data_IF_097019678109
#
_entry.id   IF_097019678109
#
_cell.length_a   1.000
_cell.length_b   1.000
_cell.length_c   1.000
_cell.angle_alpha   90.00
_cell.angle_beta   90.00
_cell.angle_gamma   90.00
#
_symmetry.space_group_name_H-M   'P 1'
#
loop_
_entity.id
_entity.type
_entity.pdbx_description
1 polymer ?
#
# COMPACT_ATOMS: atom_id res chain seq x y z
N UNK A 1 -30.41 77.95 -6.82
CA UNK A 1 -29.44 77.71 -8.31
C UNK A 1 -28.18 77.13 -7.86
N UNK A 2 -27.70 76.17 -8.79
CA UNK A 2 -28.61 75.46 -9.63
C UNK A 2 -28.16 73.60 -9.57
N UNK A 3 -28.99 73.53 -10.89
CA UNK A 3 -30.15 72.13 -10.84
C UNK A 3 -29.32 70.64 -11.03
N UNK A 4 -29.63 70.28 -10.46
CA UNK A 4 -29.54 68.49 -11.24
C UNK A 4 -29.44 68.06 -12.25
N UNK A 5 -28.67 67.95 -12.90
CA UNK A 5 -28.82 66.67 -13.96
C UNK A 5 -28.14 65.28 -13.96
N UNK A 6 -28.90 64.21 -15.00
CA UNK A 6 -29.32 62.85 -14.09
C UNK A 6 -27.61 62.40 -14.78
N UNK A 7 -26.97 61.67 -14.01
CA UNK A 7 -25.88 60.89 -14.04
C UNK A 7 -26.35 59.47 -14.13
N UNK A 8 -26.08 58.99 -16.48
CA UNK A 8 -26.36 57.75 -16.21
C UNK A 8 -25.66 56.87 -15.16
N UNK A 9 -26.63 55.95 -14.94
CA UNK A 9 -25.64 54.49 -14.28
C UNK A 9 -25.80 53.63 -15.28
N UNK A 10 -23.92 53.53 -16.13
CA UNK A 10 -23.63 52.51 -17.18
C UNK A 10 -23.31 51.85 -16.15
N UNK A 11 -24.40 50.60 -16.11
CA UNK A 11 -24.48 48.81 -15.40
C UNK A 11 -24.04 48.28 -16.38
N UNK A 12 -22.83 48.18 -16.24
CA UNK A 12 -22.07 46.79 -17.00
C UNK A 12 -22.31 45.64 -16.21
N UNK A 13 -23.13 45.07 -16.65
CA UNK A 13 -23.34 44.05 -16.83
C UNK A 13 -22.05 43.21 -16.93
N UNK A 14 -21.73 42.02 -15.64
CA UNK A 14 -20.60 41.50 -16.98
C UNK A 14 -20.77 40.43 -17.44
N UNK A 15 -20.18 40.62 -18.46
CA UNK A 15 -20.32 39.45 -19.25
C UNK A 15 -19.36 38.26 -18.74
N UNK A 16 -20.60 37.44 -18.28
CA UNK A 16 -20.22 36.05 -17.79
C UNK A 16 -19.73 35.37 -19.10
N UNK A 17 -18.28 34.94 -18.93
CA UNK A 17 -17.77 34.57 -20.37
C UNK A 17 -18.03 33.04 -19.98
N UNK A 18 -18.77 32.62 -21.26
CA UNK A 18 -19.25 31.38 -21.43
C UNK A 18 -17.94 30.58 -21.76
N UNK A 19 -16.82 29.97 -20.89
CA UNK A 19 -16.18 28.88 -21.26
C UNK A 19 -17.13 27.54 -21.86
N UNK A 20 -16.60 27.48 -23.23
CA UNK A 20 -17.04 26.32 -24.06
C UNK A 20 -17.05 25.14 -23.65
N UNK A 21 -17.69 24.48 -23.97
CA UNK A 21 -18.13 22.64 -24.09
C UNK A 21 -16.92 21.85 -23.99
N UNK A 22 -15.28 22.30 -23.75
CA UNK A 22 -14.65 21.54 -23.85
C UNK A 22 -13.90 21.01 -22.33
N UNK A 23 -14.57 20.38 -21.63
CA UNK A 23 -14.52 19.40 -20.12
C UNK A 23 -13.11 19.20 -20.22
N UNK A 24 -11.73 20.15 -20.12
CA UNK A 24 -11.11 19.70 -19.32
C UNK A 24 -10.98 18.65 -18.37
N UNK A 25 -11.21 17.44 -18.74
CA UNK A 25 -11.55 16.38 -17.92
C UNK A 25 -9.83 16.58 -16.60
N UNK A 26 -10.52 17.18 -15.66
CA UNK A 26 -9.65 17.74 -14.18
C UNK A 26 -9.08 16.13 -13.35
N UNK A 27 -8.10 15.44 -13.84
CA UNK A 27 -7.23 14.84 -14.03
C UNK A 27 -7.00 15.04 -12.04
N UNK A 28 -7.76 14.77 -11.18
CA UNK A 28 -7.93 14.57 -9.38
C UNK A 28 -6.29 14.23 -9.06
N UNK A 29 -5.51 13.82 -10.12
CA UNK A 29 -3.69 13.36 -9.39
C UNK A 29 -3.65 14.14 -8.72
N UNK A 30 -3.24 14.27 -7.62
CA UNK A 30 -2.42 15.44 -6.32
C UNK A 30 -0.97 14.70 -6.27
N UNK A 31 -0.57 13.13 -6.77
CA UNK A 31 0.61 12.75 -6.23
C UNK A 31 1.02 11.69 -7.44
N UNK A 32 2.04 11.88 -7.56
CA UNK A 32 2.74 10.88 -8.65
C UNK A 32 4.14 10.97 -8.10
N UNK A 33 4.32 9.97 -6.81
CA UNK A 33 5.73 9.53 -5.92
C UNK A 33 6.43 8.30 -5.80
N UNK A 34 7.49 8.42 -4.74
CA UNK A 34 7.93 6.94 -4.48
C UNK A 34 9.29 7.59 -3.69
N UNK A 35 9.62 6.06 -3.72
CA UNK A 35 11.74 6.18 -3.23
C UNK A 35 12.23 4.79 -4.07
N UNK A 36 13.12 5.23 -4.47
CA UNK A 36 14.19 3.63 -4.56
C UNK A 36 15.29 3.76 -3.49
N UNK A 37 15.82 2.85 -2.66
CA UNK A 37 16.06 2.69 -1.17
C UNK A 37 17.28 1.61 -1.83
N UNK A 38 18.51 1.23 -1.39
CA UNK A 38 19.56 0.84 -1.83
C UNK A 38 19.90 0.15 -0.40
N UNK A 39 20.38 -1.04 0.42
CA UNK A 39 20.97 -1.17 1.32
C UNK A 39 22.34 -2.47 0.97
N UNK A 40 23.55 -2.23 1.96
CA UNK A 40 24.73 -2.94 1.59
C UNK A 40 25.02 -3.44 2.57
N UNK A 41 25.97 -4.27 3.21
CA UNK A 41 26.80 -5.08 4.29
C UNK A 41 28.03 -4.63 3.68
N UNK A 42 28.62 -4.01 5.70
CA UNK A 42 30.50 -3.78 5.34
C UNK A 42 30.93 -4.03 6.33
N UNK A 43 31.60 -4.99 6.78
CA UNK A 43 31.84 -5.38 7.86
C UNK A 43 30.88 -5.87 8.79
N UNK A 44 30.17 -6.35 8.53
CA UNK A 44 29.10 -7.28 9.30
C UNK A 44 27.70 -6.22 9.65
N UNK A 45 27.76 -4.52 8.90
CA UNK A 45 26.61 -3.72 9.60
C UNK A 45 26.04 -3.52 8.04
N UNK A 46 24.63 -3.04 8.29
CA UNK A 46 23.83 -2.96 7.26
C UNK A 46 23.87 -1.10 6.73
N UNK A 47 24.28 -0.52 5.61
CA UNK A 47 24.65 0.74 5.29
C UNK A 47 23.96 1.09 4.24
N UNK A 48 23.35 2.51 4.27
CA UNK A 48 22.69 3.01 2.61
C UNK A 48 23.27 3.07 1.75
N UNK A 49 22.82 2.75 1.08
CA UNK A 49 23.97 2.57 -0.76
C UNK A 49 23.04 3.94 -1.02
N UNK A 50 22.06 3.72 -1.03
CA UNK A 50 21.62 4.80 -2.18
C UNK A 50 19.95 5.15 -1.58
N UNK A 51 19.51 6.50 -1.72
CA UNK A 51 18.37 6.93 -1.87
C UNK A 51 17.95 7.64 -2.72
N UNK A 52 16.64 7.71 -3.23
CA UNK A 52 16.13 8.35 -3.87
C UNK A 52 14.42 8.34 -3.79
N UNK A 53 14.07 9.83 -3.46
CA UNK A 53 13.12 10.17 -3.08
C UNK A 53 11.89 11.53 -3.15
N UNK A 54 10.65 11.70 -3.83
CA UNK A 54 9.70 12.42 -4.22
C UNK A 54 8.92 12.52 -3.76
N UNK A 55 8.19 13.39 -3.43
CA UNK A 55 6.96 13.68 -2.48
C UNK A 55 5.77 12.84 -3.28
N UNK A 56 4.62 12.39 -2.61
CA UNK A 56 4.60 12.55 -0.74
C UNK A 56 5.66 11.62 0.08
N UNK A 57 6.19 10.82 -0.79
CA UNK A 57 7.05 9.89 0.35
C UNK A 57 8.35 10.10 0.44
N UNK A 58 8.42 10.15 2.15
CA UNK A 58 9.53 10.28 2.81
C UNK A 58 10.39 8.67 3.63
N UNK A 59 11.34 8.41 3.44
CA UNK A 59 11.92 7.68 4.11
C UNK A 59 12.92 8.09 5.64
N UNK A 60 12.71 7.22 6.67
CA UNK A 60 13.59 8.15 7.70
C UNK A 60 14.28 6.74 8.44
N UNK A 61 14.92 6.66 9.22
CA UNK A 61 16.27 6.16 9.72
C UNK A 61 16.42 6.32 10.64
N UNK A 62 15.58 5.39 12.04
CA UNK A 62 15.55 5.73 13.41
C UNK A 62 17.45 5.32 13.55
N UNK A 63 17.92 5.82 14.24
CA UNK A 63 19.34 5.67 15.17
C UNK A 63 18.98 4.42 16.15
N UNK A 64 19.75 3.33 15.73
CA UNK A 64 19.65 2.07 16.60
C UNK A 64 21.05 1.47 16.71
N UNK A 65 21.63 0.96 18.77
CA UNK A 65 22.24 0.54 18.31
C UNK A 65 22.97 -0.98 17.79
N UNK A 66 22.04 -1.87 17.81
CA UNK A 66 22.25 -2.44 16.26
C UNK A 66 22.48 -2.41 15.44
N UNK A 67 23.38 -2.33 14.25
CA UNK A 67 23.86 -2.19 13.07
C UNK A 67 23.88 -3.05 11.82
N UNK A 68 23.59 -4.23 12.69
CA UNK A 68 23.02 -5.40 12.09
C UNK A 68 21.60 -5.52 11.02
N UNK A 69 21.00 -4.85 11.17
CA UNK A 69 19.68 -4.93 10.57
C UNK A 69 19.18 -2.98 10.47
N UNK A 70 18.94 -2.78 9.56
CA UNK A 70 18.67 -0.97 9.06
C UNK A 70 17.23 -1.13 9.27
N UNK A 71 16.67 -0.01 9.52
CA UNK A 71 15.16 0.02 9.96
C UNK A 71 14.62 1.47 9.00
N UNK A 72 13.65 1.25 8.13
CA UNK A 72 13.00 2.25 7.61
C UNK A 72 11.57 2.61 7.83
N UNK A 73 11.63 3.73 8.31
CA UNK A 73 10.31 4.55 8.16
C UNK A 73 9.52 5.20 6.99
N UNK A 74 8.50 4.19 6.21
CA UNK A 74 7.82 4.84 5.16
C UNK A 74 6.97 6.06 5.65
N UNK A 75 7.00 7.15 5.02
CA UNK A 75 5.79 8.07 5.64
C UNK A 75 5.43 8.60 4.18
N UNK A 76 3.68 8.62 4.27
CA UNK A 76 3.12 9.37 3.17
C UNK A 76 3.30 10.79 3.60
N UNK A 77 3.02 11.75 3.39
CA UNK A 77 2.94 13.46 3.70
C UNK A 77 1.39 13.67 3.33
N UNK A 78 0.78 13.33 2.22
CA UNK A 78 -0.55 13.41 1.54
C UNK A 78 -1.54 12.96 2.61
N UNK A 79 -1.25 12.29 3.97
CA UNK A 79 -2.55 11.73 4.48
C UNK A 79 -3.27 10.65 4.22
N UNK A 80 -3.03 10.05 2.80
CA UNK A 80 -3.86 9.02 2.08
C UNK A 80 -3.39 9.25 0.86
N UNK A 81 -4.39 8.77 -0.42
CA UNK A 81 -4.05 8.26 -1.57
C UNK A 81 -6.02 8.80 -2.09
N UNK A 82 -6.17 9.59 -2.96
CA UNK A 82 -7.32 9.78 -3.63
C UNK A 82 -7.06 9.36 -5.27
N UNK A 83 -8.04 9.38 -5.90
CA UNK A 83 -8.35 8.84 -7.27
C UNK A 83 -6.88 10.03 -8.32
N UNK A 84 -6.49 9.26 -9.08
CA UNK A 84 -5.55 9.31 -10.28
C UNK A 84 -3.69 9.49 -9.43
N UNK A 85 -3.89 9.23 -7.79
CA UNK A 85 -3.09 9.63 -7.06
C UNK A 85 -1.85 8.06 -7.83
N UNK A 86 -0.49 8.21 -7.66
CA UNK A 86 0.51 6.82 -8.28
C UNK A 86 1.96 6.64 -6.70
N UNK A 87 1.57 5.69 -6.30
CA UNK A 87 2.86 5.86 -5.25
C UNK A 87 3.87 4.51 -6.24
N UNK A 88 5.16 5.02 -6.21
CA UNK A 88 6.33 3.39 -6.51
C UNK A 88 7.19 3.57 -5.24
N UNK A 89 7.81 1.68 -5.28
CA UNK A 89 8.26 1.99 -3.77
C UNK A 89 9.58 0.49 -4.94
N UNK A 90 10.67 1.00 -4.84
CA UNK A 90 11.64 0.27 -5.25
C UNK A 90 13.00 -0.25 -3.93
N UNK A 91 13.14 -1.33 -3.32
CA UNK A 91 14.20 -1.59 -1.96
C UNK A 91 14.85 -2.60 -2.65
N UNK A 92 15.96 -2.51 -2.72
CA UNK A 92 17.12 -3.60 -2.98
C UNK A 92 18.06 -3.96 -1.61
N UNK A 93 17.84 -5.10 -1.56
CA UNK A 93 19.04 -5.56 -0.05
C UNK A 93 19.62 -6.26 -0.88
N UNK A 94 20.95 -5.36 -0.88
CA UNK A 94 22.32 -6.71 -0.91
C UNK A 94 22.64 -7.93 -0.43
N UNK A 95 23.57 -8.52 -0.29
CA UNK A 95 24.37 -9.75 -0.03
C UNK A 95 24.42 -9.37 1.35
N UNK A 96 24.15 -9.84 2.57
CA UNK A 96 24.64 -10.21 3.79
C UNK A 96 23.66 -8.78 4.37
N UNK A 97 22.99 -8.16 3.86
CA UNK A 97 22.44 -7.25 4.24
C UNK A 97 20.99 -7.32 4.98
N UNK A 98 20.42 -6.58 5.95
CA UNK A 98 19.14 -6.83 6.56
C UNK A 98 18.44 -6.02 6.67
N UNK A 99 17.30 -6.02 6.57
CA UNK A 99 16.49 -4.95 6.34
C UNK A 99 15.17 -4.69 6.96
N UNK A 100 14.86 -4.10 7.99
CA UNK A 100 13.35 -4.07 8.32
C UNK A 100 12.38 -2.81 8.04
N UNK A 101 11.58 -3.22 7.24
CA UNK A 101 10.47 -1.91 6.82
C UNK A 101 9.14 -1.59 6.88
N UNK A 102 8.65 -0.67 7.80
CA UNK A 102 7.42 -0.18 8.38
C UNK A 102 6.94 0.44 7.15
N UNK A 103 5.94 1.89 7.80
CA UNK A 103 5.13 2.64 7.65
C UNK A 103 4.37 3.11 8.84
N UNK A 104 4.68 4.71 9.35
CA UNK A 104 4.70 5.50 9.97
C UNK A 104 3.10 5.45 10.52
N UNK A 105 2.18 5.21 9.75
CA UNK A 105 0.75 5.27 9.94
C UNK A 105 0.15 3.88 8.97
N UNK A 106 -1.04 3.97 9.42
CA UNK A 106 -2.12 3.17 8.23
C UNK A 106 -2.37 3.94 7.34
N UNK A 107 -1.80 3.37 6.05
CA UNK A 107 -2.59 3.78 4.14
C UNK A 107 -3.92 3.84 4.35
N UNK A 108 -4.68 5.17 4.15
CA UNK A 108 -5.89 5.81 3.52
C UNK A 108 -6.19 5.46 2.13
N UNK A 109 -7.31 5.12 1.77
CA UNK A 109 -7.55 4.98 0.32
C UNK A 109 -8.97 5.84 0.36
N UNK A 110 -8.63 6.83 -0.37
CA UNK A 110 -9.99 7.19 0.13
C UNK A 110 -11.19 6.96 -1.56
N UNK A 111 -12.07 7.89 -0.66
CA UNK A 111 -13.24 7.26 -2.10
C UNK A 111 -12.55 8.13 -3.60
N UNK A 112 -13.29 6.87 -4.63
CA UNK A 112 -12.69 7.51 -5.75
C UNK A 112 -14.10 7.59 -6.21
N UNK A 113 -14.20 8.80 -7.36
CA UNK A 113 -15.78 9.16 -8.38
C UNK A 113 -15.66 8.39 -9.81
N UNK A 114 -14.38 8.42 -10.34
CA UNK A 114 -13.81 8.30 -11.79
C UNK A 114 -12.80 7.27 -11.58
N UNK A 115 -11.42 7.76 -11.27
CA UNK A 115 -10.18 6.86 -11.90
C UNK A 115 -9.69 6.32 -10.15
N UNK A 116 -9.09 5.33 -10.99
CA UNK A 116 -8.28 4.19 -9.67
C UNK A 116 -6.99 5.16 -9.13
N UNK A 117 -6.48 5.12 -8.06
CA UNK A 117 -5.12 5.38 -7.30
C UNK A 117 -4.29 4.21 -7.55
N UNK A 118 -3.09 3.76 -7.18
CA UNK A 118 -2.07 3.02 -7.81
C UNK A 118 -1.09 2.73 -6.70
N UNK A 119 -0.69 1.90 -6.46
CA UNK A 119 0.48 1.56 -5.54
C UNK A 119 1.19 0.55 -5.77
N UNK A 120 2.84 0.38 -6.65
CA UNK A 120 3.47 -0.48 -7.10
C UNK A 120 4.86 -0.36 -6.21
N UNK A 121 4.88 -1.58 -5.53
CA UNK A 121 6.19 -2.25 -4.40
C UNK A 121 7.28 -3.15 -5.71
N UNK A 122 8.51 -2.42 -5.90
CA UNK A 122 9.54 -3.82 -5.88
C UNK A 122 10.40 -4.08 -5.13
N UNK A 123 10.38 -5.05 -4.56
CA UNK A 123 11.24 -5.34 -3.51
C UNK A 123 12.28 -6.57 -4.19
N UNK A 124 13.83 -6.35 -3.63
CA UNK A 124 14.70 -7.09 -4.62
C UNK A 124 15.60 -7.53 -3.30
N UNK A 125 15.89 -8.88 -3.20
CA UNK A 125 17.20 -9.31 -2.08
C UNK A 125 17.73 -10.15 -2.37
N UNK A 126 19.30 -9.89 -2.19
CA UNK A 126 20.29 -10.99 -3.01
C UNK A 126 21.22 -11.40 -2.14
N UNK A 127 21.48 -12.71 -2.59
CA UNK A 127 22.54 -13.50 -1.95
C UNK A 127 21.74 -13.84 -0.18
N UNK A 128 22.69 -13.99 0.66
CA UNK A 128 21.80 -14.08 2.33
C UNK A 128 21.48 -12.97 2.64
N UNK A 129 20.68 -12.09 2.14
CA UNK A 129 20.54 -10.84 2.11
C UNK A 129 18.86 -11.41 2.97
N UNK A 130 18.35 -10.28 4.25
CA UNK A 130 17.41 -10.56 4.84
C UNK A 130 16.63 -8.90 4.38
N UNK A 131 14.73 -9.06 4.09
CA UNK A 131 14.17 -7.90 3.82
C UNK A 131 12.94 -8.12 5.13
N UNK A 132 12.57 -7.56 5.76
CA UNK A 132 11.23 -7.71 6.43
C UNK A 132 10.49 -6.04 6.07
N UNK A 133 9.58 -6.51 5.51
CA UNK A 133 8.16 -5.93 4.54
C UNK A 133 6.92 -5.82 5.63
N UNK A 134 7.09 -4.90 6.72
CA UNK A 134 5.22 -4.93 7.59
C UNK A 134 5.31 -3.33 7.67
N UNK A 135 4.49 -2.58 6.23
CA UNK A 135 3.69 -1.55 6.55
C UNK A 135 2.47 -2.06 7.18
N UNK A 136 1.92 -0.43 7.91
CA UNK A 136 0.68 -0.56 8.67
C UNK A 136 -0.57 -0.98 7.23
N UNK A 137 -1.55 -0.93 8.35
CA UNK A 137 -2.41 -1.28 7.63
C UNK A 137 -2.73 -0.16 6.22
N UNK A 138 -3.98 -0.67 5.11
CA UNK A 138 -4.17 -0.29 4.52
C UNK A 138 -5.62 -0.16 4.36
N UNK A 139 -6.17 0.76 4.79
CA UNK A 139 -7.61 0.79 5.40
C UNK A 139 -8.37 1.76 4.24
N UNK A 140 -9.55 1.16 3.35
CA UNK A 140 -9.87 1.57 2.05
C UNK A 140 -11.14 2.17 2.58
N UNK A 141 -11.40 3.07 1.62
CA UNK A 141 -13.18 4.02 2.57
C UNK A 141 -14.17 3.59 1.38
N UNK A 142 -15.15 3.76 2.08
CA UNK A 142 -16.09 3.28 1.02
C UNK A 142 -16.26 4.07 -0.33
N UNK A 143 -16.35 3.31 -1.56
CA UNK A 143 -15.64 3.50 -2.88
C UNK A 143 -14.61 3.61 -3.36
N UNK A 144 -13.48 2.96 -2.37
CA UNK A 144 -12.39 3.14 -2.33
C UNK A 144 -11.73 2.51 -4.07
N UNK A 145 -10.78 2.86 -4.89
CA UNK A 145 -10.67 2.22 -5.87
C UNK A 145 -8.88 2.18 -6.16
N UNK A 146 -8.18 0.59 -5.91
CA UNK A 146 -6.95 0.51 -5.33
C UNK A 146 -6.49 -0.24 -6.49
N UNK A 147 -5.57 -0.42 -7.44
CA UNK A 147 -5.19 -1.55 -7.92
C UNK A 147 -3.78 -1.47 -7.04
N UNK A 148 -3.52 -2.20 -6.28
CA UNK A 148 -1.91 -2.69 -5.67
C UNK A 148 -1.11 -3.74 -6.51
N UNK A 149 0.14 -3.49 -6.33
CA UNK A 149 1.26 -4.81 -7.01
C UNK A 149 2.38 -4.47 -6.33
N UNK A 150 2.55 -5.81 -6.21
CA UNK A 150 4.06 -6.24 -4.80
C UNK A 150 4.88 -7.10 -6.37
N UNK A 151 6.04 -6.69 -6.51
CA UNK A 151 7.14 -7.69 -6.66
C UNK A 151 7.88 -8.17 -6.16
N UNK A 152 8.44 -9.15 -6.07
CA UNK A 152 9.51 -9.68 -5.19
C UNK A 152 10.38 -10.40 -5.68
N UNK A 153 11.63 -9.78 -5.33
CA UNK A 153 12.69 -10.64 -6.19
C UNK A 153 13.27 -11.31 -5.22
N UNK A 154 13.99 -12.64 -4.50
CA UNK A 154 14.61 -13.07 -4.33
C UNK A 154 15.71 -14.51 -4.67
N UNK A 155 16.66 -14.31 -4.26
CA UNK A 155 17.87 -15.74 -4.90
C UNK A 155 17.70 -16.63 -3.26
N UNK A 156 17.58 -17.88 -4.26
CA UNK A 156 17.54 -19.27 -3.32
C UNK A 156 17.87 -19.11 -1.70
N UNK A 157 19.27 -18.00 -1.51
CA UNK A 157 19.99 -17.76 -0.07
C UNK A 157 19.32 -16.78 0.70
N UNK A 158 18.11 -15.85 0.21
CA UNK A 158 17.72 -14.85 0.74
C UNK A 158 16.21 -15.31 1.83
N UNK A 159 16.07 -13.97 2.35
CA UNK A 159 14.98 -14.08 3.19
C UNK A 159 14.04 -13.32 3.37
N UNK A 160 12.86 -13.45 3.28
CA UNK A 160 12.18 -12.37 2.88
C UNK A 160 10.88 -12.43 3.67
N UNK A 161 10.08 -11.79 4.75
CA UNK A 161 8.80 -12.04 5.59
C UNK A 161 8.23 -10.24 5.28
N UNK A 162 7.31 -10.90 4.17
CA UNK A 162 5.74 -10.21 4.23
C UNK A 162 4.97 -10.21 5.37
N UNK A 163 4.56 -8.72 6.18
CA UNK A 163 3.09 -9.02 6.50
C UNK A 163 2.12 -7.69 5.84
N UNK A 164 1.08 -7.87 5.49
CA UNK A 164 0.27 -6.81 4.88
C UNK A 164 -0.94 -6.84 5.64
N UNK A 165 -1.80 -5.87 5.74
CA UNK A 165 -3.53 -6.08 6.63
C UNK A 165 -4.09 -5.13 5.96
N UNK A 166 -5.31 -5.29 4.92
CA UNK A 166 -6.14 -4.42 4.32
C UNK A 166 -7.66 -4.30 5.25
N UNK A 167 -7.79 -3.50 5.50
CA UNK A 167 -9.28 -3.18 6.29
C UNK A 167 -10.62 -2.67 5.44
N UNK A 168 -11.29 -3.15 5.62
CA UNK A 168 -12.56 -3.15 4.53
C UNK A 168 -13.48 -1.96 5.26
N UNK A 169 -13.39 -0.76 5.23
CA UNK A 169 -13.51 0.86 5.96
C UNK A 169 -13.30 1.28 6.90
N UNK A 170 -13.86 2.48 7.13
CA UNK A 170 -13.09 3.23 8.76
C UNK A 170 -14.01 2.95 9.80
N UNK A 171 -13.87 1.27 10.50
CA UNK A 171 -14.48 0.93 11.21
C UNK A 171 -14.80 1.52 12.79
N UNK A 172 -13.30 2.42 13.25
CA UNK A 172 -14.17 3.32 14.43
C UNK A 172 -14.78 4.82 14.15
N UNK A 173 -15.25 4.55 13.02
CA UNK A 173 -16.25 5.37 11.99
C UNK A 173 -17.51 5.50 11.40
N UNK A 174 -18.00 3.95 12.33
CA UNK A 174 -18.97 3.17 11.89
C UNK A 174 -19.41 3.24 10.19
N UNK A 175 -18.03 3.02 9.34
CA UNK A 175 -18.36 3.39 7.77
C UNK A 175 -17.66 1.65 7.57
N UNK A 176 -18.23 1.15 6.83
CA UNK A 176 -17.82 -0.03 6.16
C UNK A 176 -18.17 0.04 4.80
N UNK A 177 -17.53 -0.93 3.92
CA UNK A 177 -17.03 -1.07 2.93
C UNK A 177 -17.95 -1.52 1.74
N UNK A 178 -18.84 -0.87 1.12
CA UNK A 178 -19.83 -1.55 0.39
C UNK A 178 -19.71 -1.72 -0.90
N UNK A 179 -19.10 -0.57 -1.90
CA UNK A 179 -18.50 -0.90 -2.94
C UNK A 179 -16.94 -0.30 -3.26
N UNK A 180 -16.45 -0.64 -4.46
CA UNK A 180 -15.23 0.04 -4.90
C UNK A 180 -14.10 -0.55 -5.48
N UNK A 181 -13.68 -1.37 -5.60
CA UNK A 181 -12.41 -1.77 -6.15
C UNK A 181 -11.26 -2.25 -5.13
N UNK A 182 -10.88 -3.58 -5.36
CA UNK A 182 -9.52 -3.94 -4.61
C UNK A 182 -9.01 -4.54 -5.69
N UNK A 183 -7.74 -4.46 -6.45
CA UNK A 183 -7.41 -5.67 -6.83
C UNK A 183 -5.54 -5.43 -6.16
N UNK A 184 -5.48 -6.66 -5.40
CA UNK A 184 -4.05 -6.88 -4.76
C UNK A 184 -3.43 -7.98 -5.58
N UNK A 185 -2.02 -7.27 -5.90
CA UNK A 185 -1.59 -8.58 -6.85
C UNK A 185 -0.20 -8.89 -6.35
N UNK A 186 0.29 -10.04 -6.00
CA UNK A 186 2.00 -10.66 -5.56
C UNK A 186 2.20 -10.96 -6.35
N UNK A 187 3.78 -11.26 -6.67
CA UNK A 187 4.61 -12.26 -7.30
C UNK A 187 5.28 -12.37 -6.72
N UNK A 188 6.17 -13.59 -6.67
CA UNK A 188 7.63 -13.71 -5.80
C UNK A 188 8.15 -14.95 -6.99
N UNK A 189 9.39 -13.71 -7.17
CA UNK A 189 10.10 -14.33 -7.98
C UNK A 189 11.70 -15.34 -7.50
N UNK A 190 11.78 -16.26 -7.50
CA UNK A 190 13.22 -16.82 -7.13
C UNK A 190 13.95 -17.00 -8.23
N UNK A 191 15.32 -16.41 -8.02
CA UNK A 191 16.60 -16.51 -9.26
C UNK A 191 15.94 -16.23 -10.97
N UNK A 192 15.15 -15.66 -11.03
CA UNK A 192 14.28 -15.02 -12.48
C UNK A 192 13.24 -15.69 -12.53
N UNK A 193 13.00 -16.91 -11.70
CA UNK A 193 11.53 -17.64 -12.37
C UNK A 193 10.32 -17.67 -11.24
N UNK A 194 9.02 -17.37 -11.43
CA UNK A 194 8.08 -17.32 -10.75
C UNK A 194 8.14 -18.98 -10.16
N UNK A 195 7.94 -18.10 -8.78
CA UNK A 195 7.38 -19.19 -7.39
C UNK A 195 6.22 -19.32 -6.93
N UNK A 196 5.52 -18.11 -6.91
CA UNK A 196 4.56 -18.24 -6.25
C UNK A 196 3.93 -16.75 -6.72
N UNK A 197 2.54 -16.79 -7.08
CA UNK A 197 1.42 -15.69 -6.96
C UNK A 197 0.13 -15.69 -6.58
N UNK A 198 -0.30 -14.52 -6.37
CA UNK A 198 -1.78 -14.56 -5.69
C UNK A 198 -2.28 -12.83 -5.79
N UNK A 199 -3.80 -13.37 -6.35
CA UNK A 199 -4.05 -11.96 -6.53
C UNK A 199 -5.78 -11.83 -6.57
N UNK A 200 -6.10 -11.02 -5.40
CA UNK A 200 -7.29 -10.70 -4.98
C UNK A 200 -7.78 -9.52 -5.73
N UNK A 201 -8.82 -10.04 -6.03
CA UNK A 201 -10.01 -9.46 -6.83
C UNK A 201 -11.48 -9.17 -6.29
N UNK A 202 -11.67 -7.71 -5.57
CA UNK A 202 -12.74 -7.79 -5.11
C UNK A 202 -13.38 -6.21 -5.49
N UNK A 203 -14.41 -6.05 -6.26
CA UNK A 203 -15.15 -5.12 -7.40
C UNK A 203 -16.76 -5.20 -7.52
N UNK A 204 -17.00 -4.14 -7.55
CA UNK A 204 -18.54 -4.10 -7.56
C UNK A 204 -19.37 -4.46 -5.69
N UNK A 205 -20.41 -5.12 -5.80
CA UNK A 205 -20.98 -5.02 -4.69
C UNK A 205 -19.94 -6.17 -3.58
N UNK A 206 -19.30 -5.55 -2.00
CA UNK A 206 -19.03 -6.17 -1.75
C UNK A 206 -19.97 -6.65 -0.40
N UNK A 207 -20.58 -6.25 -0.37
CA UNK A 207 -21.54 -7.13 0.68
C UNK A 207 -21.85 -8.75 -0.28
N UNK A 208 -22.40 -8.52 -1.56
CA UNK A 208 -22.24 -10.18 -1.81
C UNK A 208 -21.12 -11.33 -1.74
N UNK A 209 -19.41 -10.12 -2.15
CA UNK A 209 -18.05 -10.94 -1.58
C UNK A 209 -18.10 -11.61 -0.29
N UNK A 210 -18.69 -10.65 0.37
CA UNK A 210 -19.05 -11.28 1.81
C UNK A 210 -19.58 -12.62 2.02
N UNK A 211 -20.63 -12.42 1.67
CA UNK A 211 -21.63 -13.86 1.67
C UNK A 211 -21.18 -14.74 0.85
N UNK A 212 -20.43 -14.94 0.30
CA UNK A 212 -20.11 -16.14 -0.41
C UNK A 212 -19.33 -17.44 0.76
N UNK A 213 -19.84 -18.46 0.37
CA UNK A 213 -18.92 -19.34 1.04
C UNK A 213 -17.63 -19.38 1.46
N UNK A 214 -17.48 -19.57 0.61
CA UNK A 214 -15.27 -18.91 0.59
C UNK A 214 -15.08 -17.51 0.64
N UNK A 215 -16.08 -16.55 1.00
CA UNK A 215 -15.62 -15.11 1.26
C UNK A 215 -15.29 -14.57 2.61
N UNK A 216 -15.85 -13.56 2.24
CA UNK A 216 -14.90 -12.62 4.13
C UNK A 216 -16.06 -12.59 5.00
N UNK A 217 -17.49 -13.39 4.82
CA UNK A 217 -18.53 -13.03 6.20
C UNK A 217 -17.97 -11.95 6.73
N UNK A 218 -18.02 -11.58 8.01
CA UNK A 218 -18.00 -10.82 8.80
C UNK A 218 -16.77 -10.03 8.93
N UNK A 219 -15.51 -10.66 8.46
CA UNK A 219 -14.47 -10.48 8.37
C UNK A 219 -14.12 -8.81 8.15
N UNK A 220 -13.37 -7.64 8.81
CA UNK A 220 -13.06 -6.65 8.85
C UNK A 220 -12.45 -5.90 8.05
N UNK A 221 -11.24 -7.12 7.57
CA UNK A 221 -10.40 -6.94 6.66
C UNK A 221 -9.63 -8.37 6.75
N UNK A 222 -8.20 -8.10 5.57
CA UNK A 222 -7.75 -9.28 5.23
C UNK A 222 -6.17 -9.31 6.04
N UNK A 223 -5.14 -10.01 6.37
CA UNK A 223 -4.05 -10.59 6.73
C UNK A 223 -3.56 -11.09 5.52
N UNK A 224 -2.19 -10.98 4.91
CA UNK A 224 -1.44 -12.24 4.18
C UNK A 224 -0.42 -11.92 4.87
N UNK A 225 0.67 -13.04 5.53
CA UNK A 225 2.00 -13.14 6.20
C UNK A 225 2.65 -14.27 5.04
N UNK A 226 3.67 -13.57 4.37
CA UNK A 226 4.21 -14.48 3.47
C UNK A 226 5.76 -14.44 4.16
N UNK A 227 6.86 -15.71 3.81
CA UNK A 227 7.70 -16.03 4.06
C UNK A 227 8.62 -17.11 3.63
N UNK A 228 9.93 -16.69 3.06
CA UNK A 228 10.54 -16.84 1.99
C UNK A 228 12.17 -17.41 2.47
N UNK A 229 12.39 -18.59 2.41
CA UNK A 229 13.57 -19.01 3.12
C UNK A 229 13.47 -20.12 3.12
N UNK A 230 15.58 -20.97 3.40
CA UNK A 230 15.71 -22.03 3.19
C UNK A 230 14.79 -22.67 4.66
N UNK A 231 14.83 -22.29 5.53
CA UNK A 231 14.05 -22.47 6.59
C UNK A 231 13.00 -22.35 6.74
N UNK A 232 12.22 -22.00 5.82
CA UNK A 232 10.67 -21.67 5.97
C UNK A 232 9.98 -23.36 6.83
N UNK A 233 10.53 -24.13 6.25
CA UNK A 233 9.69 -25.64 6.95
C UNK A 233 9.47 -25.46 8.54
N UNK A 234 10.66 -24.47 9.09
CA UNK A 234 10.99 -24.45 10.37
C UNK A 234 10.15 -24.08 11.20
N UNK A 235 9.32 -22.72 10.36
CA UNK A 235 8.43 -22.22 10.63
C UNK A 235 6.68 -22.16 10.66
N UNK A 236 6.57 -23.55 9.92
CA UNK A 236 5.49 -23.71 9.38
C UNK A 236 4.57 -24.48 10.74
N UNK A 237 4.71 -25.04 11.57
CA UNK A 237 3.95 -25.36 12.71
C UNK A 237 3.66 -24.09 13.02
N UNK A 238 4.81 -22.95 13.45
CA UNK A 238 4.21 -21.69 14.55
C UNK A 238 3.05 -21.22 13.86
N UNK A 239 3.60 -20.77 12.10
CA UNK A 239 2.51 -20.34 11.25
C UNK A 239 0.97 -21.19 11.07
N UNK A 240 1.19 -22.18 11.62
CA UNK A 240 -0.30 -23.40 11.46
C UNK A 240 -0.89 -23.03 13.16
N UNK A 241 -0.20 -23.21 13.97
CA UNK A 241 -0.73 -23.21 15.49
C UNK A 241 -1.02 -21.09 15.47
N UNK A 242 -0.73 -20.54 15.09
CA UNK A 242 -1.15 -19.03 15.01
C UNK A 242 -2.05 -18.77 14.12
N UNK A 243 -2.58 -19.53 13.02
CA UNK A 243 -3.69 -19.40 12.19
C UNK A 243 -4.73 -20.68 13.17
N UNK A 244 -5.06 -21.54 13.84
CA UNK A 244 -5.87 -22.03 14.74
C UNK A 244 -6.27 -21.26 15.59
N UNK A 245 -5.04 -20.27 16.29
CA UNK A 245 -5.80 -19.45 17.60
C UNK A 245 -6.49 -18.46 16.96
N UNK A 246 -5.98 -17.78 15.40
CA UNK A 246 -7.13 -16.58 15.07
C UNK A 246 -8.10 -17.28 14.84
N UNK A 247 -8.73 -18.36 14.51
CA UNK A 247 -9.69 -19.06 13.33
C UNK A 247 -10.52 -19.87 14.67
N UNK A 248 -10.45 -19.91 15.88
CA UNK A 248 -10.49 -20.36 17.42
C UNK A 248 -11.65 -19.84 17.71
N UNK A 249 -11.70 -18.58 17.90
CA UNK A 249 -12.51 -17.24 18.60
C UNK A 249 -13.85 -16.89 17.83
N UNK A 250 -14.30 -17.40 19.17
CA UNK A 250 -15.69 -16.80 18.29
C UNK A 250 -16.41 -15.60 17.72
N UNK A 251 -16.71 -15.40 16.27
CA UNK A 251 -16.34 -14.15 15.17
C UNK A 251 -15.13 -14.12 14.55
N UNK A 252 -14.37 -15.07 14.68
CA UNK A 252 -13.05 -15.23 13.76
C UNK A 252 -12.88 -15.12 12.40
N UNK A 253 -11.49 -14.43 11.99
CA UNK A 253 -11.92 -14.01 10.51
C UNK A 253 -11.30 -15.72 10.53
N UNK A 254 -11.39 -16.52 8.58
CA UNK A 254 -10.87 -17.54 8.09
C UNK A 254 -9.29 -17.01 7.72
N UNK A 255 -8.79 -18.65 8.87
CA UNK A 255 -7.33 -18.38 8.15
C UNK A 255 -6.36 -19.67 7.58
N UNK A 256 -5.83 -19.66 6.57
CA UNK A 256 -5.43 -21.02 6.09
C UNK A 256 -3.56 -20.93 6.00
N UNK A 257 -2.70 -21.63 6.02
CA UNK A 257 -1.42 -22.02 6.03
C UNK A 257 -1.07 -22.74 4.88
N UNK A 258 -0.39 -22.09 3.73
CA UNK A 258 0.43 -22.88 3.14
C UNK A 258 1.82 -22.76 3.11
N UNK A 259 2.10 -24.32 2.24
CA UNK A 259 3.83 -24.33 2.48
C UNK A 259 4.11 -25.03 1.70
N UNK A 260 4.86 -25.13 0.91
CA UNK A 260 5.52 -26.37 -0.06
C UNK A 260 7.43 -26.31 0.48
#
# INVERSE_FOLDING_TARGET
>A
MDTHGPRDAMTKTPEILSFGEDAYLRRFQRADGGFALGVVCTSGETRLSSLRQNAPCRVFFPSVSDRSIMEAIIVNTGGGLVEGDRLSTTITVGMGARMKVTTQAAGKIYRSLTETCAVSNDLRVSGDGLLIWRPQETILFDGARLPRQQVVFVEQKSRFLAAEVVIFGRIARDEILTHGQLRDSWSIHCDGKLLWMDCLRLEGDFAAHRARRFGFGDSIGLATVIYFGADAAHFLPYARQTASRIAGAPGSPRSGVYGW
#
